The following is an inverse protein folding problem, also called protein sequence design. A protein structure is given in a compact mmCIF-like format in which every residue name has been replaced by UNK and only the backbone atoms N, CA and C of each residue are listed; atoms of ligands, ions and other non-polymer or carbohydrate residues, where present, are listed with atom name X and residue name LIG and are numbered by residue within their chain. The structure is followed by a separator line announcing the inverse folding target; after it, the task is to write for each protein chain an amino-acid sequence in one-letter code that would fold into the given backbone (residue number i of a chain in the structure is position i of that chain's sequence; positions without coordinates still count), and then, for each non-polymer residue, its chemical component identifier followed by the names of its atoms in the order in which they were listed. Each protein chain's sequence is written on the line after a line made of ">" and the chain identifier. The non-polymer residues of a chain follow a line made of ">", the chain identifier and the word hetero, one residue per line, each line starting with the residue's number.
data_IF_495879784189
#
_entry.id   IF_495879784189
#
_cell.length_a   1.000
_cell.length_b   1.000
_cell.length_c   1.000
_cell.angle_alpha   90.00
_cell.angle_beta   90.00
_cell.angle_gamma   90.00
#
_symmetry.space_group_name_H-M   'P 1'
#
loop_
_entity.id
_entity.type
_entity.pdbx_description
1 polymer ?
#
# COMPACT_ATOMS: atom_id res chain seq x y z
N UNK A 1 3.68 -19.26 26.06
CA UNK A 1 4.57 -17.63 26.28
C UNK A 1 4.46 -17.28 24.79
N UNK A 2 3.65 -16.07 24.25
CA UNK A 2 3.78 -15.89 23.13
C UNK A 2 5.09 -14.46 23.26
N UNK A 3 5.83 -15.14 22.78
CA UNK A 3 6.99 -13.77 22.33
C UNK A 3 6.27 -12.56 21.96
N UNK A 4 6.15 -11.53 22.48
CA UNK A 4 6.14 -10.09 22.51
C UNK A 4 6.05 -10.15 20.82
N UNK A 5 5.58 -9.79 19.48
CA UNK A 5 5.15 -9.70 18.66
C UNK A 5 6.56 -8.32 18.14
N UNK A 6 7.63 -8.59 18.09
CA UNK A 6 8.83 -7.43 17.78
C UNK A 6 9.26 -7.88 16.31
N UNK A 7 7.51 -7.88 15.19
CA UNK A 7 7.37 -8.03 14.45
C UNK A 7 7.84 -6.56 13.71
N UNK A 8 8.92 -6.00 12.45
CA UNK A 8 8.99 -5.15 11.92
C UNK A 8 7.94 -5.13 10.76
N UNK A 9 8.15 -6.42 10.36
CA UNK A 9 6.62 -6.36 9.18
C UNK A 9 5.40 -6.57 9.50
N UNK A 10 4.98 -6.75 10.69
CA UNK A 10 3.68 -6.41 11.33
C UNK A 10 2.73 -4.91 11.04
N UNK A 11 3.94 -4.25 11.65
CA UNK A 11 3.96 -2.74 11.64
C UNK A 11 3.88 -1.92 10.33
N UNK A 12 4.56 -2.42 9.49
CA UNK A 12 4.83 -1.78 8.19
C UNK A 12 3.73 -2.52 7.21
N UNK A 13 2.72 -3.72 7.70
CA UNK A 13 1.81 -4.15 6.87
C UNK A 13 0.43 -3.54 7.16
N UNK A 14 0.74 -3.29 8.33
CA UNK A 14 -0.76 -2.42 9.08
C UNK A 14 -0.39 -0.94 8.49
N UNK A 15 0.39 -0.76 8.58
CA UNK A 15 0.47 0.81 7.84
C UNK A 15 0.24 1.28 6.50
N UNK A 16 0.84 0.11 5.84
CA UNK A 16 0.10 -0.08 4.44
C UNK A 16 -1.65 -0.32 4.49
N UNK A 17 -2.22 -1.06 4.69
CA UNK A 17 -3.70 -1.25 5.06
C UNK A 17 -4.28 0.27 5.66
N UNK A 18 -3.67 0.86 6.48
CA UNK A 18 -4.21 1.97 7.27
C UNK A 18 -4.31 2.97 6.07
N UNK A 19 -3.40 3.27 5.44
CA UNK A 19 -3.03 4.05 4.17
C UNK A 19 -3.99 3.62 2.67
N UNK A 20 -4.37 2.08 2.70
CA UNK A 20 -5.23 1.90 1.83
C UNK A 20 -6.23 2.06 1.80
N UNK A 21 -7.37 1.67 3.13
CA UNK A 21 -8.18 1.90 3.65
C UNK A 21 -8.70 3.61 3.78
N UNK A 22 -7.62 4.48 4.33
CA UNK A 22 -7.71 5.70 4.27
C UNK A 22 -8.20 6.57 2.59
N UNK A 23 -7.12 5.89 1.89
CA UNK A 23 -7.30 6.82 0.41
C UNK A 23 -8.02 6.44 -0.63
N UNK A 24 -8.13 4.79 -0.69
CA UNK A 24 -9.36 4.37 -1.55
C UNK A 24 -11.04 3.91 -1.34
N UNK A 25 -10.67 3.51 0.10
CA UNK A 25 -11.77 2.56 0.45
C UNK A 25 -12.89 3.75 1.52
N UNK A 26 -12.55 4.02 2.51
CA UNK A 26 -13.49 5.24 3.28
C UNK A 26 -14.19 6.02 2.58
N UNK A 27 -15.16 6.49 2.59
CA UNK A 27 -15.80 7.40 1.61
C UNK A 27 -16.57 6.71 0.28
N UNK A 28 -15.68 5.92 -0.01
CA UNK A 28 -16.06 5.45 -1.53
C UNK A 28 -16.81 3.96 -1.17
N UNK A 29 -17.01 3.33 0.10
CA UNK A 29 -17.93 2.26 0.28
C UNK A 29 -19.12 1.89 -0.72
N UNK A 30 -19.99 2.86 -0.92
CA UNK A 30 -21.16 2.93 -1.69
C UNK A 30 -21.19 2.52 -3.16
N UNK A 31 -19.73 2.41 -3.52
CA UNK A 31 -19.07 2.76 -4.75
C UNK A 31 -18.97 1.15 -5.69
N UNK A 32 -18.39 0.70 -4.44
CA UNK A 32 -17.86 -1.06 -5.35
C UNK A 32 -19.70 -1.89 -4.71
N UNK A 33 -19.86 -1.95 -5.72
CA UNK A 33 -21.48 -2.91 -5.68
C UNK A 33 -21.20 -4.10 -5.59
N UNK A 34 -19.93 -4.71 -5.85
CA UNK A 34 -19.75 -6.19 -5.95
C UNK A 34 -17.89 -6.21 -5.20
N UNK A 35 -17.91 -7.26 -4.61
CA UNK A 35 -16.67 -8.04 -3.83
C UNK A 35 -15.69 -7.95 -5.25
N UNK A 36 -15.96 -8.45 -6.08
CA UNK A 36 -15.00 -8.70 -7.28
C UNK A 36 -14.43 -7.02 -8.02
N UNK A 37 -15.19 -6.04 -7.88
CA UNK A 37 -15.23 -4.59 -8.19
C UNK A 37 -14.28 -3.99 -7.31
N UNK A 38 -14.29 -4.09 -6.15
CA UNK A 38 -13.28 -4.22 -5.10
C UNK A 38 -11.78 -5.09 -5.39
N UNK A 39 -12.25 -5.97 -5.95
CA UNK A 39 -10.90 -7.09 -5.82
C UNK A 39 -9.92 -6.08 -6.62
N UNK A 40 -10.65 -5.79 -7.85
CA UNK A 40 -9.98 -5.49 -8.91
C UNK A 40 -9.28 -3.58 -8.48
N UNK A 41 -10.27 -3.04 -7.80
CA UNK A 41 -9.33 -1.71 -7.63
C UNK A 41 -8.38 -1.66 -6.46
N UNK A 42 -8.40 -2.72 -5.66
CA UNK A 42 -7.57 -3.04 -4.64
C UNK A 42 -6.33 -3.36 -5.26
N UNK A 43 -6.52 -4.43 -6.36
CA UNK A 43 -4.79 -4.82 -7.50
C UNK A 43 -4.75 -3.57 -7.89
N UNK A 44 -5.41 -2.89 -8.48
CA UNK A 44 -4.60 -0.97 -9.38
C UNK A 44 -4.18 -0.46 -8.23
N UNK A 45 -4.87 -0.09 -6.91
CA UNK A 45 -3.91 0.85 -6.09
C UNK A 45 -2.99 0.29 -5.81
N UNK A 46 -2.62 -1.07 -5.38
CA UNK A 46 -1.41 -1.69 -5.52
C UNK A 46 -0.10 -1.46 -6.22
N UNK A 47 -0.63 -1.33 -7.86
CA UNK A 47 0.08 -1.24 -8.96
C UNK A 47 0.54 0.18 -9.20
N UNK A 48 -0.93 1.16 -8.24
CA UNK A 48 -0.13 2.44 -8.06
C UNK A 48 0.76 2.61 -7.29
N UNK A 49 0.27 2.16 -6.46
CA UNK A 49 1.46 2.31 -4.83
C UNK A 49 2.58 2.40 -5.09
N UNK A 50 3.30 0.49 -5.55
CA UNK A 50 4.13 0.18 -5.89
C UNK A 50 5.03 0.96 -7.05
N UNK A 51 4.74 1.58 -7.71
CA UNK A 51 4.89 1.79 -9.28
C UNK A 51 4.94 2.94 -9.60
N UNK A 52 3.73 4.37 -9.68
CA UNK A 52 3.35 5.32 -9.93
C UNK A 52 3.54 6.11 -8.36
N UNK A 53 3.42 5.74 -7.32
CA UNK A 53 3.18 6.32 -6.11
C UNK A 53 4.46 7.54 -5.78
N UNK A 54 4.51 9.01 -5.75
CA UNK A 54 5.45 9.48 -5.55
C UNK A 54 5.70 9.68 -4.35
N UNK A 55 6.78 9.66 -3.65
CA UNK A 55 7.45 9.95 -2.28
C UNK A 55 8.44 11.32 -2.59
N UNK A 56 7.70 12.07 -1.70
CA UNK A 56 8.47 13.37 -1.66
C UNK A 56 10.23 12.65 -0.52
N UNK A 57 9.61 12.06 0.38
CA UNK A 57 11.05 11.31 1.13
C UNK A 57 11.68 10.73 0.21
N UNK A 58 11.25 10.24 -0.65
CA UNK A 58 12.07 9.22 -1.99
C UNK A 58 12.90 9.86 -3.01
N UNK A 59 12.92 11.36 -2.72
CA UNK A 59 13.02 12.53 -4.24
C UNK A 59 12.09 11.86 -4.96
N UNK A 60 10.85 11.72 -4.32
CA UNK A 60 10.02 11.72 -6.04
C UNK A 60 9.38 10.39 -6.88
N UNK A 61 10.64 9.20 -6.51
CA UNK A 61 10.78 7.88 -6.68
C UNK A 61 9.14 7.12 -6.48
N UNK A 62 8.90 6.03 -7.13
CA UNK A 62 8.15 5.21 -6.16
C UNK A 62 8.76 4.33 -5.81
N UNK A 63 8.20 2.89 -4.90
CA UNK A 63 8.79 2.30 -4.04
C UNK A 63 9.60 1.05 -4.59
N UNK A 64 9.28 0.89 -5.65
CA UNK A 64 9.89 0.05 -7.44
C UNK A 64 11.24 0.51 -7.53
N UNK A 65 11.33 2.10 -8.04
CA UNK A 65 12.69 2.87 -8.36
C UNK A 65 13.32 3.10 -7.15
N UNK A 66 12.91 3.17 -6.53
CA UNK A 66 14.01 3.34 -5.00
C UNK A 66 14.49 1.63 -5.31
N UNK A 67 13.86 0.88 -4.77
CA UNK A 67 14.54 -0.24 -4.27
C UNK A 67 15.61 -0.32 -5.64
N UNK A 68 15.29 -0.48 -6.63
CA UNK A 68 16.65 -0.41 -8.18
C UNK A 68 17.48 0.21 -7.48
N UNK A 69 17.04 1.35 -7.23
CA UNK A 69 18.57 2.52 -6.78
C UNK A 69 19.48 2.18 -6.00
N UNK A 70 19.00 1.39 -5.04
CA UNK A 70 19.77 1.15 -3.91
C UNK A 70 21.06 -0.49 -4.26
N UNK A 71 20.54 -1.12 -5.28
CA UNK A 71 21.27 -1.82 -6.00
C UNK A 71 22.75 -1.15 -6.74
N UNK A 72 22.85 -0.12 -7.32
CA UNK A 72 23.50 0.26 -8.33
C UNK A 72 24.63 0.96 -7.54
#
# INVERSE_FOLDING_TARGET
>A
MSRKGNSTDNGMIESFFGILKSEMFYGYEKTFKSIKELEEAIVDYIDYYNNKRIKVKLKGLSPVQYRTKSFA
#
